data_IF_589312506669
#
_entry.id   IF_589312506669
#
_cell.length_a   1.000
_cell.length_b   1.000
_cell.length_c   1.000
_cell.angle_alpha   90.00
_cell.angle_beta   90.00
_cell.angle_gamma   90.00
#
_symmetry.space_group_name_H-M   'P 1'
#
loop_
_entity.id
_entity.type
_entity.pdbx_description
1 polymer ?
2 polymer ?
3 polymer ?
4 polymer ?
5 water ?
#
loop_
_entity_poly.entity_id
_entity_poly.type
_entity_poly.pdbx_seq_one_letter_code
_entity_poly.pdbx_strand_id
3 'polydeoxyribonucleotide' '(DA)(DA)(DC)(DT)(DA)(DT)(DT)(DT)(DA)(DT)(DA)(DA)(DG)(DA)' ?
4 'polydeoxyribonucleotide' '(DT)(DC)(DT)(DT)(DA)(DT)(DA)(DA)(DA)(DT)(DA)(DG)(DT)(DT)' ?
#
# COMPACT_ATOMS: atom_id res chain seq x y z
N UNK A 1 -38.76 9.71 14.62
CA UNK A 1 -38.01 10.41 13.57
C UNK A 1 -38.69 10.35 12.22
N UNK A 2 -39.37 11.43 11.84
CA UNK A 2 -39.87 11.54 10.49
C UNK A 2 -38.74 11.64 9.47
N UNK A 3 -39.06 11.24 8.22
CA UNK A 3 -38.14 11.46 7.12
C UNK A 3 -37.87 12.94 6.90
N UNK A 4 -38.92 13.76 6.99
CA UNK A 4 -38.73 15.19 6.85
C UNK A 4 -38.09 15.77 8.09
N UNK A 5 -38.27 15.11 9.23
CA UNK A 5 -37.70 15.63 10.46
C UNK A 5 -36.21 15.39 10.54
N UNK A 6 -35.69 14.29 9.97
CA UNK A 6 -34.23 14.20 9.96
C UNK A 6 -33.65 15.05 8.86
N UNK A 7 -34.32 15.16 7.71
CA UNK A 7 -33.86 16.09 6.68
C UNK A 7 -33.83 17.51 7.24
N UNK A 8 -34.90 17.92 7.89
CA UNK A 8 -34.98 19.27 8.45
C UNK A 8 -33.97 19.42 9.55
N UNK A 9 -33.66 18.33 10.26
CA UNK A 9 -32.56 18.39 11.21
C UNK A 9 -31.20 18.50 10.50
N UNK A 10 -31.05 17.80 9.39
CA UNK A 10 -29.82 17.91 8.60
C UNK A 10 -29.65 19.32 8.09
N UNK A 11 -30.73 19.93 7.60
CA UNK A 11 -30.68 21.32 7.15
C UNK A 11 -30.12 22.26 8.22
N UNK A 12 -30.68 22.23 9.45
CA UNK A 12 -30.13 23.08 10.50
C UNK A 12 -28.64 22.87 10.65
N UNK A 13 -28.22 21.62 10.84
CA UNK A 13 -26.83 21.33 11.18
C UNK A 13 -25.87 21.86 10.12
N UNK A 14 -26.24 21.76 8.84
CA UNK A 14 -25.41 22.32 7.78
C UNK A 14 -25.30 23.83 7.89
N UNK A 15 -26.46 24.49 7.83
CA UNK A 15 -26.52 25.97 7.84
C UNK A 15 -25.84 26.50 9.10
N UNK A 16 -25.76 25.68 10.14
CA UNK A 16 -25.14 26.10 11.41
C UNK A 16 -23.63 26.16 11.29
N UNK A 17 -23.12 26.02 10.06
CA UNK A 17 -21.65 25.98 9.90
C UNK A 17 -21.31 26.63 8.55
N UNK B 2 -14.81 -3.15 -20.73
CA UNK B 2 -15.73 -3.19 -21.86
C UNK B 2 -15.02 -3.46 -23.17
N UNK B 3 -15.72 -3.28 -24.30
CA UNK B 3 -15.09 -3.52 -25.58
C UNK B 3 -13.87 -2.63 -25.78
N UNK B 4 -13.92 -1.40 -25.26
CA UNK B 4 -12.76 -0.54 -25.26
C UNK B 4 -12.63 0.23 -23.96
N UNK B 5 -11.39 0.57 -23.64
CA UNK B 5 -11.11 1.60 -22.67
C UNK B 5 -11.78 2.91 -23.10
N UNK B 6 -12.35 3.63 -22.14
CA UNK B 6 -12.89 4.95 -22.43
C UNK B 6 -12.19 6.00 -21.57
N UNK B 7 -12.22 7.22 -22.08
CA UNK B 7 -11.81 8.36 -21.30
C UNK B 7 -12.89 8.80 -20.32
N UNK B 8 -12.47 9.23 -19.15
CA UNK B 8 -13.43 9.73 -18.17
C UNK B 8 -13.77 11.18 -18.48
N UNK B 9 -14.81 11.36 -19.29
CA UNK B 9 -15.26 12.62 -19.83
C UNK B 9 -16.77 12.55 -19.97
N UNK B 10 -17.42 13.72 -19.87
CA UNK B 10 -18.87 13.82 -19.98
C UNK B 10 -19.32 13.23 -21.31
N UNK B 11 -20.25 12.27 -21.25
CA UNK B 11 -20.86 11.70 -22.46
C UNK B 11 -21.93 12.66 -22.97
N UNK B 12 -21.79 13.14 -24.20
CA UNK B 12 -22.72 14.13 -24.72
C UNK B 12 -23.93 13.51 -25.41
N UNK B 13 -23.77 12.31 -25.98
CA UNK B 13 -24.93 11.61 -26.58
C UNK B 13 -25.96 11.36 -25.48
N UNK B 14 -27.18 11.87 -25.66
CA UNK B 14 -28.21 11.72 -24.63
C UNK B 14 -28.54 10.27 -24.33
N UNK B 15 -28.62 9.42 -25.36
CA UNK B 15 -29.03 8.03 -25.13
C UNK B 15 -27.94 7.24 -24.43
N UNK B 16 -26.69 7.40 -24.83
CA UNK B 16 -25.63 6.66 -24.17
C UNK B 16 -25.47 7.13 -22.74
N UNK B 17 -25.68 8.42 -22.49
CA UNK B 17 -25.52 8.94 -21.14
C UNK B 17 -26.52 8.26 -20.19
N UNK B 18 -27.78 8.15 -20.62
CA UNK B 18 -28.82 7.56 -19.79
C UNK B 18 -28.60 6.07 -19.60
N UNK B 19 -28.22 5.38 -20.68
CA UNK B 19 -27.95 3.95 -20.60
C UNK B 19 -26.79 3.69 -19.64
N UNK B 20 -25.71 4.45 -19.79
CA UNK B 20 -24.54 4.32 -18.91
C UNK B 20 -24.89 4.68 -17.47
N UNK B 21 -25.65 5.76 -17.30
CA UNK B 21 -26.06 6.19 -15.97
C UNK B 21 -26.80 5.08 -15.26
N UNK B 22 -27.79 4.47 -15.92
CA UNK B 22 -28.54 3.39 -15.29
C UNK B 22 -27.63 2.22 -14.97
N UNK B 23 -26.75 1.84 -15.91
CA UNK B 23 -25.90 0.67 -15.72
C UNK B 23 -24.95 0.88 -14.55
N UNK B 24 -24.20 1.98 -14.58
CA UNK B 24 -23.19 2.22 -13.56
C UNK B 24 -23.80 2.58 -12.22
N UNK B 25 -24.95 3.26 -12.19
CA UNK B 25 -25.60 3.50 -10.91
C UNK B 25 -25.92 2.17 -10.21
N UNK B 26 -26.44 1.20 -10.95
CA UNK B 26 -26.70 -0.09 -10.33
C UNK B 26 -25.42 -0.74 -9.87
N UNK B 27 -24.41 -0.79 -10.75
CA UNK B 27 -23.10 -1.25 -10.36
C UNK B 27 -22.60 -0.60 -9.08
N UNK B 28 -22.77 0.70 -8.98
CA UNK B 28 -22.29 1.42 -7.81
C UNK B 28 -23.01 0.96 -6.55
N UNK B 29 -24.35 0.88 -6.61
CA UNK B 29 -25.13 0.37 -5.50
C UNK B 29 -24.78 -1.07 -5.18
N UNK B 30 -24.50 -1.87 -6.21
CA UNK B 30 -24.19 -3.26 -5.94
C UNK B 30 -22.90 -3.35 -5.14
N UNK B 31 -21.90 -2.55 -5.53
CA UNK B 31 -20.67 -2.52 -4.78
C UNK B 31 -20.88 -1.95 -3.37
N UNK B 32 -21.82 -1.02 -3.20
CA UNK B 32 -22.07 -0.49 -1.85
C UNK B 32 -22.71 -1.55 -0.97
N UNK B 33 -23.71 -2.25 -1.49
CA UNK B 33 -24.21 -3.46 -0.86
C UNK B 33 -23.08 -4.39 -0.42
N UNK B 34 -22.25 -4.86 -1.36
CA UNK B 34 -21.21 -5.82 -1.02
C UNK B 34 -20.25 -5.27 0.04
N UNK B 35 -19.89 -3.99 -0.07
CA UNK B 35 -18.96 -3.43 0.89
C UNK B 35 -19.58 -3.39 2.30
N UNK B 36 -20.84 -2.98 2.42
CA UNK B 36 -21.48 -2.91 3.73
C UNK B 36 -21.56 -4.27 4.38
N UNK B 37 -21.76 -5.31 3.60
CA UNK B 37 -21.98 -6.62 4.19
C UNK B 37 -20.64 -7.27 4.53
N UNK B 38 -19.69 -7.22 3.59
CA UNK B 38 -18.41 -7.87 3.80
C UNK B 38 -17.68 -7.30 5.01
N UNK B 39 -17.78 -5.99 5.21
CA UNK B 39 -16.93 -5.30 6.18
C UNK B 39 -17.75 -4.75 7.33
N UNK B 40 -19.03 -5.06 7.37
CA UNK B 40 -19.93 -4.61 8.47
C UNK B 40 -19.83 -3.08 8.63
N UNK B 41 -20.10 -2.35 7.55
CA UNK B 41 -20.09 -0.87 7.60
C UNK B 41 -21.48 -0.33 7.24
N UNK B 42 -21.76 0.92 7.59
CA UNK B 42 -23.05 1.55 7.24
C UNK B 42 -22.79 2.53 6.09
N UNK B 43 -23.65 2.52 5.08
CA UNK B 43 -23.36 3.36 3.89
C UNK B 43 -24.62 4.01 3.34
N UNK B 44 -24.60 5.33 3.15
CA UNK B 44 -25.68 6.00 2.44
C UNK B 44 -25.08 6.65 1.21
N UNK B 45 -25.84 6.63 0.12
CA UNK B 45 -25.41 7.16 -1.16
C UNK B 45 -26.53 8.00 -1.75
N UNK B 46 -26.21 9.25 -2.13
CA UNK B 46 -27.16 10.20 -2.68
C UNK B 46 -26.67 10.62 -4.08
N UNK B 47 -27.53 10.43 -5.09
CA UNK B 47 -27.20 10.79 -6.47
C UNK B 47 -28.30 11.67 -7.04
N UNK B 48 -27.91 12.84 -7.55
CA UNK B 48 -28.80 13.66 -8.37
C UNK B 48 -28.31 13.61 -9.83
N UNK B 49 -29.17 13.14 -10.74
CA UNK B 49 -28.77 13.14 -12.15
C UNK B 49 -28.85 14.56 -12.70
N UNK B 50 -28.47 14.73 -13.98
CA UNK B 50 -28.45 16.07 -14.59
C UNK B 50 -29.82 16.72 -14.57
N UNK B 51 -30.87 15.94 -14.66
CA UNK B 51 -32.23 16.44 -14.64
C UNK B 51 -32.69 16.75 -13.23
N UNK B 52 -31.74 16.74 -12.29
CA UNK B 52 -31.96 17.08 -10.89
C UNK B 52 -32.95 16.15 -10.20
N UNK B 53 -33.10 14.93 -10.72
CA UNK B 53 -33.89 13.90 -10.05
C UNK B 53 -33.01 13.16 -9.05
N UNK B 54 -33.63 12.73 -7.95
CA UNK B 54 -32.94 12.15 -6.81
C UNK B 54 -33.00 10.63 -6.86
N UNK B 55 -31.87 10.01 -6.55
CA UNK B 55 -31.79 8.54 -6.43
C UNK B 55 -31.06 8.29 -5.12
N UNK B 56 -31.48 7.28 -4.36
CA UNK B 56 -30.86 7.12 -3.03
C UNK B 56 -30.70 5.64 -2.67
N UNK B 57 -29.62 5.32 -2.00
CA UNK B 57 -29.38 3.96 -1.50
C UNK B 57 -28.91 4.06 -0.06
N UNK B 58 -29.30 3.10 0.76
CA UNK B 58 -28.81 3.05 2.15
C UNK B 58 -28.69 1.59 2.56
N UNK B 59 -27.56 1.21 3.14
CA UNK B 59 -27.34 -0.21 3.48
C UNK B 59 -28.55 -0.70 4.23
N UNK B 60 -28.86 -0.03 5.32
CA UNK B 60 -30.01 -0.37 6.14
C UNK B 60 -31.11 0.69 5.99
N UNK B 61 -30.87 1.88 6.51
CA UNK B 61 -31.86 2.95 6.57
C UNK B 61 -31.20 4.33 6.49
N UNK B 62 -31.64 5.12 5.52
CA UNK B 62 -31.04 6.42 5.26
C UNK B 62 -31.06 7.31 6.50
N UNK B 63 -32.22 7.44 7.13
CA UNK B 63 -32.37 8.41 8.25
C UNK B 63 -31.45 8.07 9.43
N UNK B 64 -31.18 6.81 9.69
CA UNK B 64 -30.24 6.47 10.78
C UNK B 64 -28.86 7.01 10.43
N UNK B 65 -28.40 6.73 9.22
CA UNK B 65 -27.09 7.25 8.76
C UNK B 65 -27.15 8.77 8.80
N UNK B 66 -28.16 9.38 8.20
CA UNK B 66 -28.15 10.84 8.22
C UNK B 66 -28.13 11.35 9.65
N UNK B 67 -28.88 10.70 10.54
CA UNK B 67 -28.81 11.09 11.94
C UNK B 67 -27.39 10.90 12.46
N UNK B 68 -26.80 9.73 12.21
CA UNK B 68 -25.44 9.49 12.71
C UNK B 68 -24.46 10.59 12.26
N UNK B 69 -24.69 11.14 11.05
CA UNK B 69 -23.82 12.17 10.47
C UNK B 69 -23.87 13.51 11.20
N UNK B 70 -25.07 13.94 11.58
CA UNK B 70 -25.28 15.24 12.27
C UNK B 70 -24.63 15.19 13.65
N UNK B 71 -24.60 14.02 14.29
CA UNK B 71 -24.06 13.92 15.66
C UNK B 71 -22.56 13.71 15.60
N UNK B 72 -21.98 13.75 14.40
CA UNK B 72 -20.53 13.45 14.29
C UNK B 72 -19.76 14.74 14.46
N UNK B 73 -19.03 14.84 15.57
CA UNK B 73 -18.27 16.04 15.86
C UNK B 73 -16.88 15.98 15.26
N UNK B 74 -16.28 14.80 15.13
CA UNK B 74 -14.85 14.99 15.00
C UNK B 74 -14.27 14.82 13.60
N UNK B 75 -12.96 15.12 13.46
CA UNK B 75 -12.29 14.99 12.16
C UNK B 75 -12.48 13.61 11.53
N UNK B 76 -12.67 13.66 10.22
CA UNK B 76 -12.94 12.49 9.42
C UNK B 76 -12.05 12.52 8.18
N UNK B 77 -12.29 11.54 7.31
CA UNK B 77 -11.64 11.49 6.01
C UNK B 77 -12.65 12.07 5.04
N UNK B 78 -12.17 12.92 4.13
CA UNK B 78 -13.03 13.55 3.15
C UNK B 78 -12.32 13.53 1.81
N UNK B 79 -13.00 13.04 0.77
CA UNK B 79 -12.40 12.97 -0.56
C UNK B 79 -13.39 13.56 -1.56
N UNK B 80 -12.85 14.17 -2.62
CA UNK B 80 -13.64 14.66 -3.76
C UNK B 80 -13.04 14.16 -5.06
N UNK B 81 -13.68 14.49 -6.19
CA UNK B 81 -13.17 14.06 -7.49
C UNK B 81 -11.72 14.47 -7.71
N UNK B 82 -11.35 15.66 -7.23
CA UNK B 82 -9.96 16.09 -7.35
C UNK B 82 -9.01 15.11 -6.64
N UNK B 83 -9.31 14.77 -5.38
CA UNK B 83 -8.47 13.83 -4.64
C UNK B 83 -8.34 12.51 -5.36
N UNK B 84 -9.46 11.99 -5.87
CA UNK B 84 -9.47 10.70 -6.55
C UNK B 84 -8.62 10.77 -7.81
N UNK B 85 -8.80 11.82 -8.61
CA UNK B 85 -7.99 11.97 -9.83
C UNK B 85 -6.51 12.02 -9.48
N UNK B 86 -6.15 12.85 -8.51
CA UNK B 86 -4.75 13.00 -8.13
C UNK B 86 -4.16 11.67 -7.70
N UNK B 87 -4.88 10.94 -6.82
CA UNK B 87 -4.46 9.60 -6.41
C UNK B 87 -4.26 8.67 -7.61
N UNK B 88 -5.06 8.84 -8.66
CA UNK B 88 -4.92 7.94 -9.79
C UNK B 88 -3.73 8.36 -10.65
N UNK B 89 -3.52 9.67 -10.77
CA UNK B 89 -2.34 10.17 -11.48
C UNK B 89 -1.05 9.61 -10.88
N UNK B 90 -0.89 9.73 -9.56
CA UNK B 90 0.26 9.17 -8.88
C UNK B 90 0.11 7.69 -8.56
N UNK B 91 -0.80 6.96 -9.23
CA UNK B 91 -0.59 5.54 -9.46
C UNK B 91 0.16 5.24 -10.77
N UNK B 92 0.03 6.11 -11.76
CA UNK B 92 0.78 5.95 -13.00
C UNK B 92 0.31 4.77 -13.81
N UNK C 2 -12.02 -12.71 -7.37
CA UNK C 2 -10.58 -12.64 -7.65
C UNK C 2 -9.95 -14.03 -7.73
N UNK C 3 -8.94 -14.35 -6.92
CA UNK C 3 -8.40 -15.71 -6.97
C UNK C 3 -9.46 -16.77 -6.66
N UNK C 4 -10.32 -16.51 -5.67
CA UNK C 4 -11.44 -17.42 -5.43
C UNK C 4 -12.65 -16.50 -5.29
N UNK C 5 -13.76 -16.89 -5.91
CA UNK C 5 -15.03 -16.19 -5.71
C UNK C 5 -15.43 -16.22 -4.24
N UNK C 6 -15.94 -15.10 -3.73
CA UNK C 6 -16.40 -15.09 -2.34
C UNK C 6 -17.90 -14.78 -2.27
N UNK C 7 -18.53 -15.34 -1.23
CA UNK C 7 -19.89 -15.02 -0.83
C UNK C 7 -19.93 -13.69 -0.10
N UNK C 8 -21.04 -12.98 -0.27
CA UNK C 8 -21.22 -11.70 0.38
C UNK C 8 -21.75 -11.89 1.79
N UNK C 9 -20.84 -12.04 2.75
CA UNK C 9 -21.18 -12.20 4.15
C UNK C 9 -20.03 -11.62 4.96
N UNK C 10 -20.30 -11.28 6.22
CA UNK C 10 -19.30 -10.61 7.04
C UNK C 10 -18.03 -11.43 7.09
N UNK C 11 -16.91 -10.79 6.80
CA UNK C 11 -15.59 -11.41 6.92
C UNK C 11 -15.23 -11.49 8.41
N UNK C 12 -14.92 -12.68 8.89
CA UNK C 12 -14.66 -12.76 10.32
C UNK C 12 -13.21 -12.46 10.67
N UNK C 13 -12.25 -12.74 9.80
CA UNK C 13 -10.88 -12.39 10.08
C UNK C 13 -10.73 -10.88 10.05
N UNK C 14 -10.37 -10.31 11.20
CA UNK C 14 -10.31 -8.85 11.36
C UNK C 14 -9.39 -8.19 10.34
N UNK C 15 -8.19 -8.74 10.14
CA UNK C 15 -7.23 -8.06 9.27
C UNK C 15 -7.55 -8.18 7.80
N UNK C 16 -8.10 -9.30 7.35
CA UNK C 16 -8.56 -9.31 5.98
C UNK C 16 -9.75 -8.37 5.82
N UNK C 17 -10.61 -8.28 6.85
CA UNK C 17 -11.70 -7.31 6.79
C UNK C 17 -11.18 -5.88 6.62
N UNK C 18 -10.10 -5.53 7.31
CA UNK C 18 -9.62 -4.15 7.21
C UNK C 18 -8.99 -3.88 5.85
N UNK C 19 -8.24 -4.85 5.33
CA UNK C 19 -7.62 -4.74 4.02
C UNK C 19 -8.69 -4.57 2.95
N UNK C 20 -9.72 -5.42 3.02
CA UNK C 20 -10.85 -5.40 2.11
C UNK C 20 -11.64 -4.11 2.22
N UNK C 21 -11.84 -3.62 3.44
CA UNK C 21 -12.52 -2.34 3.60
C UNK C 21 -11.80 -1.22 2.85
N UNK C 22 -10.49 -1.08 3.07
CA UNK C 22 -9.75 0.01 2.44
C UNK C 22 -9.73 -0.12 0.92
N UNK C 23 -9.50 -1.34 0.40
CA UNK C 23 -9.43 -1.50 -1.05
C UNK C 23 -10.79 -1.28 -1.68
N UNK C 24 -11.82 -1.92 -1.16
CA UNK C 24 -13.12 -1.76 -1.75
C UNK C 24 -13.70 -0.35 -1.52
N UNK C 25 -13.35 0.31 -0.40
CA UNK C 25 -13.78 1.70 -0.24
C UNK C 25 -13.24 2.56 -1.37
N UNK C 26 -11.97 2.38 -1.72
CA UNK C 26 -11.44 3.17 -2.84
C UNK C 26 -12.15 2.80 -4.13
N UNK C 27 -12.33 1.51 -4.38
CA UNK C 27 -13.09 1.06 -5.54
C UNK C 27 -14.42 1.77 -5.69
N UNK C 28 -15.17 1.86 -4.58
CA UNK C 28 -16.49 2.47 -4.60
C UNK C 28 -16.39 3.95 -4.91
N UNK C 29 -15.48 4.66 -4.24
CA UNK C 29 -15.27 6.07 -4.51
C UNK C 29 -14.80 6.29 -5.95
N UNK C 30 -13.96 5.40 -6.48
CA UNK C 30 -13.53 5.58 -7.85
C UNK C 30 -14.69 5.41 -8.81
N UNK C 31 -15.54 4.40 -8.56
CA UNK C 31 -16.71 4.25 -9.41
C UNK C 31 -17.64 5.44 -9.28
N UNK C 32 -17.70 6.06 -8.09
CA UNK C 32 -18.57 7.22 -7.95
C UNK C 32 -18.04 8.40 -8.75
N UNK C 33 -16.73 8.67 -8.63
CA UNK C 33 -16.07 9.67 -9.47
C UNK C 33 -16.42 9.49 -10.94
N UNK C 34 -16.23 8.27 -11.45
CA UNK C 34 -16.50 7.97 -12.86
C UNK C 34 -17.96 8.21 -13.24
N UNK C 35 -18.89 7.75 -12.39
CA UNK C 35 -20.28 8.01 -12.73
C UNK C 35 -20.56 9.51 -12.74
N UNK C 36 -19.99 10.23 -11.78
CA UNK C 36 -20.25 11.66 -11.65
C UNK C 36 -19.78 12.44 -12.87
N UNK C 37 -18.61 12.09 -13.41
CA UNK C 37 -18.09 12.86 -14.53
C UNK C 37 -18.74 12.40 -15.82
N UNK C 38 -18.81 11.08 -16.02
CA UNK C 38 -19.32 10.52 -17.26
C UNK C 38 -20.75 10.95 -17.55
N UNK C 39 -21.57 11.04 -16.52
CA UNK C 39 -22.99 11.28 -16.74
C UNK C 39 -23.41 12.61 -16.17
N UNK C 40 -22.44 13.44 -15.76
CA UNK C 40 -22.67 14.76 -15.16
C UNK C 40 -23.79 14.75 -14.15
N UNK C 41 -23.58 14.03 -13.05
CA UNK C 41 -24.50 13.98 -11.93
C UNK C 41 -23.72 14.37 -10.68
N UNK C 42 -24.46 14.62 -9.60
CA UNK C 42 -23.89 15.01 -8.31
C UNK C 42 -24.05 13.86 -7.33
N UNK C 43 -22.97 13.48 -6.66
CA UNK C 43 -22.98 12.31 -5.80
C UNK C 43 -22.40 12.68 -4.45
N UNK C 44 -23.00 12.13 -3.39
CA UNK C 44 -22.45 12.15 -2.05
C UNK C 44 -22.42 10.73 -1.51
N UNK C 45 -21.41 10.43 -0.72
CA UNK C 45 -21.29 9.08 -0.17
C UNK C 45 -20.86 9.18 1.29
N UNK C 46 -21.56 8.46 2.15
CA UNK C 46 -21.25 8.47 3.59
C UNK C 46 -21.01 7.06 4.08
N UNK C 47 -19.87 6.82 4.70
CA UNK C 47 -19.52 5.50 5.24
C UNK C 47 -19.09 5.60 6.70
N UNK C 48 -19.74 4.83 7.56
CA UNK C 48 -19.33 4.58 8.93
C UNK C 48 -18.84 3.14 9.02
N UNK C 49 -17.58 2.95 9.39
CA UNK C 49 -17.10 1.58 9.52
C UNK C 49 -17.58 0.98 10.85
N UNK C 50 -17.27 -0.30 11.08
CA UNK C 50 -17.74 -0.96 12.29
C UNK C 50 -17.28 -0.21 13.53
N UNK C 51 -16.16 0.46 13.45
CA UNK C 51 -15.65 1.25 14.54
C UNK C 51 -16.29 2.65 14.59
N UNK C 52 -17.35 2.87 13.81
CA UNK C 52 -18.10 4.14 13.77
C UNK C 52 -17.25 5.32 13.34
N UNK C 53 -16.16 5.07 12.62
CA UNK C 53 -15.36 6.14 12.05
C UNK C 53 -15.98 6.55 10.72
N UNK C 54 -15.96 7.85 10.42
CA UNK C 54 -16.69 8.45 9.31
C UNK C 54 -15.80 8.69 8.09
N UNK C 55 -16.23 8.19 6.94
CA UNK C 55 -15.55 8.40 5.67
C UNK C 55 -16.54 9.00 4.69
N UNK C 56 -16.12 10.04 3.98
CA UNK C 56 -17.08 10.74 3.10
C UNK C 56 -16.49 11.04 1.72
N UNK C 57 -17.35 10.96 0.70
CA UNK C 57 -16.94 11.36 -0.66
C UNK C 57 -18.04 12.22 -1.25
N UNK C 58 -17.65 13.22 -2.01
CA UNK C 58 -18.62 14.04 -2.73
C UNK C 58 -18.00 14.42 -4.08
N UNK C 59 -18.79 14.34 -5.13
CA UNK C 59 -18.33 14.71 -6.48
C UNK C 59 -17.74 16.12 -6.43
N UNK C 60 -18.47 17.05 -5.84
CA UNK C 60 -18.03 18.46 -5.76
C UNK C 60 -17.87 18.88 -4.31
N UNK C 61 -18.98 19.19 -3.64
CA UNK C 61 -18.95 19.62 -2.22
C UNK C 61 -20.05 18.91 -1.44
N UNK C 62 -19.67 18.23 -0.37
CA UNK C 62 -20.62 17.45 0.45
C UNK C 62 -21.77 18.32 0.95
N UNK C 63 -21.44 19.44 1.62
CA UNK C 63 -22.46 20.25 2.23
C UNK C 63 -23.45 20.74 1.18
N UNK C 64 -22.96 21.11 0.00
CA UNK C 64 -23.83 21.47 -1.11
C UNK C 64 -24.81 20.35 -1.45
N UNK C 65 -24.32 19.12 -1.62
CA UNK C 65 -25.19 18.02 -2.03
C UNK C 65 -26.18 17.68 -0.93
N UNK C 66 -25.69 17.59 0.31
CA UNK C 66 -26.57 17.24 1.41
C UNK C 66 -27.70 18.25 1.55
N UNK C 67 -27.39 19.54 1.41
CA UNK C 67 -28.40 20.58 1.54
C UNK C 67 -29.49 20.39 0.49
N UNK C 68 -29.10 20.22 -0.78
CA UNK C 68 -30.09 19.99 -1.83
C UNK C 68 -30.95 18.78 -1.50
N UNK C 69 -30.37 17.78 -0.84
CA UNK C 69 -31.14 16.61 -0.48
C UNK C 69 -32.27 16.98 0.46
N UNK C 70 -32.00 17.87 1.42
CA UNK C 70 -32.99 18.29 2.39
C UNK C 70 -34.14 19.07 1.75
N UNK C 71 -33.90 19.69 0.60
CA UNK C 71 -34.93 20.43 -0.12
C UNK C 71 -35.75 19.55 -1.05
N UNK C 72 -35.31 18.33 -1.30
CA UNK C 72 -35.96 17.42 -2.25
C UNK C 72 -36.62 16.33 -1.41
N UNK C 73 -37.94 16.37 -1.30
CA UNK C 73 -38.67 15.30 -0.58
C UNK C 73 -39.50 14.53 -1.59
N UNK C 74 -39.63 15.05 -2.81
CA UNK C 74 -40.50 14.45 -3.86
C UNK C 74 -40.24 12.95 -4.05
N UNK C 75 -41.21 12.19 -4.60
CA UNK C 75 -41.02 10.78 -4.90
C UNK C 75 -39.79 10.51 -5.77
N UNK C 76 -38.90 9.60 -5.35
CA UNK C 76 -37.64 9.34 -6.08
C UNK C 76 -37.35 7.84 -6.06
N UNK C 77 -36.12 7.41 -6.40
CA UNK C 77 -35.77 6.02 -6.25
C UNK C 77 -35.14 5.84 -4.88
N UNK C 78 -35.48 4.77 -4.18
CA UNK C 78 -34.91 4.48 -2.87
C UNK C 78 -34.58 3.00 -2.78
N UNK C 79 -33.34 2.67 -2.41
CA UNK C 79 -32.91 1.29 -2.37
C UNK C 79 -32.23 0.99 -1.05
N UNK C 80 -32.37 -0.26 -0.62
CA UNK C 80 -31.63 -0.78 0.52
C UNK C 80 -30.98 -2.09 0.10
N UNK C 81 -30.16 -2.64 1.00
CA UNK C 81 -29.51 -3.91 0.68
C UNK C 81 -30.53 -4.98 0.30
N UNK C 82 -31.68 -5.00 1.01
CA UNK C 82 -32.75 -5.92 0.67
C UNK C 82 -33.19 -5.77 -0.78
N UNK C 83 -33.39 -4.54 -1.23
CA UNK C 83 -33.75 -4.31 -2.63
C UNK C 83 -32.69 -4.87 -3.57
N UNK C 84 -31.42 -4.57 -3.31
CA UNK C 84 -30.36 -5.03 -4.19
C UNK C 84 -30.35 -6.55 -4.22
N UNK C 85 -30.37 -7.18 -3.04
CA UNK C 85 -30.40 -8.63 -2.95
C UNK C 85 -31.57 -9.19 -3.76
N UNK C 86 -32.72 -8.50 -3.69
CA UNK C 86 -33.89 -8.87 -4.47
C UNK C 86 -33.62 -8.85 -5.96
N UNK C 87 -33.15 -7.69 -6.45
CA UNK C 87 -32.82 -7.55 -7.87
C UNK C 87 -31.80 -8.58 -8.33
N UNK C 88 -30.93 -9.06 -7.42
CA UNK C 88 -29.90 -10.01 -7.82
C UNK C 88 -30.49 -11.42 -7.97
N UNK C 89 -31.41 -11.77 -7.07
CA UNK C 89 -32.21 -12.99 -7.14
C UNK C 89 -32.90 -13.09 -8.51
N UNK C 90 -33.61 -12.02 -8.87
CA UNK C 90 -34.42 -11.89 -10.07
C UNK C 90 -33.61 -11.66 -11.35
N UNK C 91 -32.34 -11.28 -11.26
CA UNK C 91 -31.55 -11.21 -12.46
C UNK C 91 -31.04 -12.60 -12.81
N UNK F 2 26.71 -14.80 -18.07
CA UNK F 2 25.46 -15.51 -17.75
C UNK F 2 25.23 -15.62 -16.26
N UNK F 3 24.02 -15.29 -15.80
CA UNK F 3 23.72 -15.30 -14.34
C UNK F 3 24.03 -16.68 -13.78
N UNK F 4 24.12 -17.69 -14.66
CA UNK F 4 24.41 -19.07 -14.21
C UNK F 4 25.90 -19.35 -14.31
N UNK F 5 26.59 -18.68 -15.23
CA UNK F 5 28.05 -18.85 -15.33
C UNK F 5 28.71 -18.18 -14.11
N UNK F 6 28.13 -17.08 -13.63
CA UNK F 6 28.65 -16.43 -12.40
C UNK F 6 28.24 -17.30 -11.20
N UNK F 7 27.09 -17.94 -11.29
CA UNK F 7 26.62 -18.84 -10.18
C UNK F 7 27.49 -20.09 -10.16
N UNK F 8 28.13 -20.43 -11.27
CA UNK F 8 29.03 -21.61 -11.31
C UNK F 8 30.42 -21.20 -10.84
N UNK F 9 30.83 -19.96 -11.15
CA UNK F 9 32.15 -19.46 -10.71
C UNK F 9 32.17 -19.31 -9.18
N UNK F 10 31.14 -18.69 -8.60
CA UNK F 10 31.10 -18.49 -7.14
C UNK F 10 31.19 -19.84 -6.45
N UNK F 11 30.29 -20.76 -6.82
CA UNK F 11 30.28 -22.13 -6.22
C UNK F 11 31.68 -22.70 -6.36
N UNK F 12 32.28 -22.53 -7.53
CA UNK F 12 33.63 -23.07 -7.78
C UNK F 12 34.59 -22.43 -6.77
N UNK F 13 34.53 -21.11 -6.62
CA UNK F 13 35.46 -20.40 -5.71
C UNK F 13 35.14 -20.77 -4.27
N UNK F 14 33.86 -20.82 -3.92
CA UNK F 14 33.50 -21.11 -2.53
C UNK F 14 33.98 -22.52 -2.19
N UNK F 15 33.88 -23.44 -3.15
CA UNK F 15 34.26 -24.83 -2.85
C UNK F 15 35.79 -24.92 -2.80
N UNK F 16 36.47 -24.21 -3.71
CA UNK F 16 37.95 -24.19 -3.72
C UNK F 16 38.46 -24.07 -2.28
N UNK F 17 37.83 -23.20 -1.49
CA UNK F 17 38.23 -23.03 -0.06
C UNK F 17 38.37 -24.41 0.60
N UNK G 2 18.11 13.75 10.58
CA UNK G 2 19.15 14.57 11.16
C UNK G 2 18.82 16.05 11.28
N UNK G 3 19.86 16.87 11.49
CA UNK G 3 19.65 18.30 11.64
C UNK G 3 19.02 18.89 10.39
N UNK G 4 19.42 18.40 9.22
CA UNK G 4 18.72 18.73 7.98
C UNK G 4 18.61 17.52 7.08
N UNK G 5 17.60 17.59 6.22
CA UNK G 5 17.52 16.72 5.06
C UNK G 5 18.75 16.85 4.18
N UNK G 6 19.20 15.71 3.65
CA UNK G 6 20.21 15.70 2.61
C UNK G 6 19.58 15.19 1.33
N UNK G 7 20.08 15.70 0.22
CA UNK G 7 19.72 15.16 -1.08
C UNK G 7 20.45 13.84 -1.25
N UNK G 8 19.79 12.88 -1.89
CA UNK G 8 20.43 11.61 -2.15
C UNK G 8 21.27 11.78 -3.40
N UNK G 9 22.53 12.16 -3.18
CA UNK G 9 23.49 12.40 -4.23
C UNK G 9 24.87 12.14 -3.65
N UNK G 10 25.82 11.86 -4.53
CA UNK G 10 27.18 11.52 -4.10
C UNK G 10 27.69 12.58 -3.14
N UNK G 11 28.21 12.12 -2.01
CA UNK G 11 28.87 13.03 -1.08
C UNK G 11 30.25 13.33 -1.62
N UNK G 12 30.55 14.62 -1.77
CA UNK G 12 31.86 15.04 -2.34
C UNK G 12 32.91 15.19 -1.26
N UNK G 13 32.50 15.55 -0.04
CA UNK G 13 33.46 15.77 1.06
C UNK G 13 34.04 14.43 1.50
N UNK G 14 35.30 14.17 1.14
CA UNK G 14 35.92 12.86 1.45
C UNK G 14 35.67 12.53 2.93
N UNK G 15 35.64 13.55 3.78
CA UNK G 15 35.49 13.29 5.23
C UNK G 15 34.04 12.89 5.50
N UNK G 16 33.10 13.65 4.95
CA UNK G 16 31.66 13.29 5.12
C UNK G 16 31.42 11.92 4.48
N UNK G 17 31.98 11.68 3.29
CA UNK G 17 31.82 10.37 2.62
C UNK G 17 32.26 9.26 3.58
N UNK G 18 33.35 9.47 4.30
CA UNK G 18 33.85 8.43 5.19
C UNK G 18 32.98 8.27 6.44
N UNK G 19 32.54 9.39 7.03
CA UNK G 19 31.75 9.34 8.27
C UNK G 19 30.37 8.71 8.04
N UNK G 20 29.69 9.14 6.98
CA UNK G 20 28.37 8.63 6.63
C UNK G 20 28.41 7.14 6.27
N UNK G 21 29.40 6.73 5.46
CA UNK G 21 29.56 5.34 5.10
C UNK G 21 29.70 4.47 6.35
N UNK G 22 30.55 4.87 7.29
CA UNK G 22 30.79 4.06 8.47
C UNK G 22 29.53 3.90 9.31
N UNK G 23 28.83 5.01 9.57
CA UNK G 23 27.65 4.98 10.44
C UNK G 23 26.51 4.22 9.77
N UNK G 24 26.20 4.57 8.52
CA UNK G 24 25.08 3.95 7.83
C UNK G 24 25.34 2.47 7.52
N UNK G 25 26.61 2.08 7.32
CA UNK G 25 26.90 0.67 7.14
C UNK G 25 26.41 -0.13 8.34
N UNK G 26 26.66 0.37 9.56
CA UNK G 26 26.14 -0.34 10.72
C UNK G 26 24.62 -0.34 10.71
N UNK G 27 24.02 0.83 10.41
CA UNK G 27 22.57 0.92 10.28
C UNK G 27 21.98 -0.14 9.39
N UNK G 28 22.61 -0.35 8.23
CA UNK G 28 22.15 -1.35 7.28
C UNK G 28 22.27 -2.74 7.88
N UNK G 29 23.42 -3.03 8.50
CA UNK G 29 23.60 -4.32 9.16
C UNK G 29 22.61 -4.49 10.30
N UNK G 30 22.31 -3.42 11.04
CA UNK G 30 21.41 -3.59 12.18
C UNK G 30 20.01 -3.97 11.69
N UNK G 31 19.50 -3.22 10.71
CA UNK G 31 18.21 -3.57 10.14
C UNK G 31 18.24 -4.94 9.48
N UNK G 32 19.38 -5.35 8.92
CA UNK G 32 19.48 -6.70 8.37
C UNK G 32 19.42 -7.72 9.51
N UNK G 33 20.20 -7.51 10.57
CA UNK G 33 20.04 -8.29 11.78
C UNK G 33 18.57 -8.46 12.20
N UNK G 34 17.88 -7.33 12.40
CA UNK G 34 16.49 -7.37 12.89
C UNK G 34 15.56 -8.14 11.96
N UNK G 35 15.72 -7.98 10.65
CA UNK G 35 14.86 -8.72 9.74
C UNK G 35 15.10 -10.22 9.83
N UNK G 36 16.37 -10.63 9.91
CA UNK G 36 16.68 -12.07 9.92
C UNK G 36 16.03 -12.76 11.14
N UNK G 37 15.98 -12.07 12.28
CA UNK G 37 15.37 -12.64 13.48
C UNK G 37 13.84 -12.52 13.42
N UNK G 38 13.33 -11.35 13.04
CA UNK G 38 11.88 -11.13 13.06
C UNK G 38 11.16 -12.12 12.15
N UNK G 39 11.74 -12.40 10.99
CA UNK G 39 11.04 -13.11 9.92
C UNK G 39 11.71 -14.41 9.54
N UNK G 40 12.62 -14.94 10.36
CA UNK G 40 13.32 -16.18 10.08
C UNK G 40 13.92 -16.14 8.67
N UNK G 41 14.80 -15.16 8.49
CA UNK G 41 15.46 -14.94 7.23
C UNK G 41 16.93 -15.26 7.38
N UNK G 42 17.50 -15.71 6.28
CA UNK G 42 18.91 -16.01 6.13
C UNK G 42 19.40 -14.93 5.18
N UNK G 43 20.37 -14.14 5.60
CA UNK G 43 20.72 -12.95 4.82
C UNK G 43 22.22 -12.86 4.68
N UNK G 44 22.65 -12.46 3.49
CA UNK G 44 24.03 -12.05 3.24
C UNK G 44 24.03 -10.66 2.60
N UNK G 45 25.05 -9.90 2.95
CA UNK G 45 25.26 -8.54 2.50
C UNK G 45 26.72 -8.39 2.13
N UNK G 46 26.99 -7.88 0.92
CA UNK G 46 28.33 -7.66 0.44
C UNK G 46 28.47 -6.19 0.05
N UNK G 47 29.46 -5.51 0.60
CA UNK G 47 29.71 -4.10 0.31
C UNK G 47 31.17 -3.92 -0.07
N UNK G 48 31.42 -3.26 -1.21
CA UNK G 48 32.72 -2.70 -1.56
C UNK G 48 32.61 -1.19 -1.44
N UNK G 49 33.46 -0.57 -0.60
CA UNK G 49 33.40 0.88 -0.51
C UNK G 49 34.07 1.54 -1.70
N UNK G 50 34.11 2.88 -1.70
CA UNK G 50 34.75 3.62 -2.78
C UNK G 50 36.21 3.24 -2.92
N UNK G 51 36.83 2.80 -1.82
CA UNK G 51 38.23 2.33 -1.88
C UNK G 51 38.27 0.86 -2.33
N UNK G 52 37.21 0.40 -3.01
CA UNK G 52 37.11 -1.02 -3.44
C UNK G 52 37.59 -1.96 -2.33
N UNK G 53 37.16 -1.74 -1.09
CA UNK G 53 37.50 -2.69 0.00
C UNK G 53 36.26 -3.52 0.35
N UNK G 54 36.44 -4.77 0.77
CA UNK G 54 35.28 -5.68 0.98
C UNK G 54 34.75 -5.61 2.42
N UNK G 55 33.45 -5.36 2.56
CA UNK G 55 32.81 -5.39 3.89
C UNK G 55 31.66 -6.40 3.78
N UNK G 56 31.60 -7.37 4.68
CA UNK G 56 30.57 -8.42 4.50
C UNK G 56 29.80 -8.69 5.80
N UNK G 57 28.54 -9.07 5.67
CA UNK G 57 27.74 -9.45 6.85
C UNK G 57 26.86 -10.63 6.49
N UNK G 58 26.69 -11.53 7.44
CA UNK G 58 25.80 -12.67 7.23
C UNK G 58 25.01 -12.89 8.51
N UNK G 59 23.73 -13.19 8.40
CA UNK G 59 22.90 -13.49 9.59
C UNK G 59 23.61 -14.58 10.37
N UNK G 60 23.87 -15.70 9.70
CA UNK G 60 24.47 -16.85 10.32
C UNK G 60 25.97 -17.14 9.68
N UNK G 61 25.98 -17.58 8.46
CA UNK G 61 27.25 -17.99 7.82
C UNK G 61 27.28 -17.59 6.36
N UNK G 62 28.27 -16.77 6.01
CA UNK G 62 28.37 -16.21 4.67
C UNK G 62 28.42 -17.31 3.60
N UNK G 63 29.33 -18.28 3.75
CA UNK G 63 29.48 -19.34 2.74
C UNK G 63 28.21 -20.16 2.59
N UNK G 64 27.53 -20.48 3.70
CA UNK G 64 26.25 -21.19 3.63
C UNK G 64 25.26 -20.47 2.71
N UNK G 65 25.16 -19.14 2.86
CA UNK G 65 24.17 -18.38 2.08
C UNK G 65 24.56 -18.33 0.62
N UNK G 66 25.82 -18.02 0.35
CA UNK G 66 26.28 -17.87 -1.07
C UNK G 66 26.10 -19.20 -1.81
N UNK G 67 26.35 -20.33 -1.15
CA UNK G 67 26.26 -21.64 -1.83
C UNK G 67 24.80 -21.95 -2.16
N UNK G 68 23.91 -21.74 -1.19
CA UNK G 68 22.47 -21.92 -1.45
C UNK G 68 22.10 -21.05 -2.65
N UNK G 69 22.74 -19.90 -2.79
CA UNK G 69 22.40 -18.97 -3.89
C UNK G 69 22.83 -19.59 -5.22
N UNK G 70 23.98 -20.27 -5.25
CA UNK G 70 24.40 -20.93 -6.49
C UNK G 70 23.46 -22.08 -6.84
N UNK G 71 22.80 -22.65 -5.84
CA UNK G 71 21.93 -23.84 -6.10
C UNK G 71 20.56 -23.37 -6.59
N UNK G 72 20.34 -22.07 -6.65
CA UNK G 72 18.99 -21.56 -7.04
C UNK G 72 19.01 -21.12 -8.50
N UNK G 73 17.94 -21.45 -9.24
CA UNK G 73 17.81 -21.04 -10.65
C UNK G 73 17.25 -19.62 -10.73
N UNK G 74 15.97 -19.46 -10.37
CA UNK G 74 15.31 -18.14 -10.53
C UNK G 74 15.12 -17.46 -9.17
N UNK G 75 15.63 -16.23 -8.97
CA UNK G 75 15.36 -15.51 -7.74
C UNK G 75 13.88 -15.11 -7.76
N UNK G 76 13.14 -15.47 -6.71
CA UNK G 76 11.70 -15.11 -6.62
C UNK G 76 11.51 -13.60 -6.87
N UNK G 77 12.56 -12.79 -6.69
CA UNK G 77 12.47 -11.32 -6.92
C UNK G 77 13.88 -10.75 -7.11
N UNK G 78 14.03 -9.75 -7.98
CA UNK G 78 15.35 -9.18 -8.28
C UNK G 78 15.21 -7.66 -8.35
N UNK G 79 16.06 -6.92 -7.61
CA UNK G 79 15.95 -5.46 -7.50
C UNK G 79 17.30 -4.77 -7.71
N UNK G 80 17.28 -3.58 -8.30
CA UNK G 80 18.44 -2.71 -8.41
C UNK G 80 18.06 -1.31 -7.94
N UNK G 81 19.06 -0.42 -7.82
CA UNK G 81 18.79 0.95 -7.39
C UNK G 81 17.72 1.60 -8.26
N UNK G 82 17.80 1.39 -9.58
CA UNK G 82 16.79 1.90 -10.50
C UNK G 82 15.40 1.43 -10.10
N UNK G 83 15.27 0.15 -9.75
CA UNK G 83 14.00 -0.39 -9.32
C UNK G 83 13.49 0.35 -8.09
N UNK G 84 14.37 0.58 -7.12
CA UNK G 84 13.98 1.29 -5.91
C UNK G 84 13.54 2.70 -6.29
N UNK G 85 14.34 3.36 -7.14
CA UNK G 85 14.06 4.71 -7.60
C UNK G 85 12.66 4.81 -8.18
N UNK G 86 12.29 3.83 -9.02
CA UNK G 86 10.97 3.85 -9.63
C UNK G 86 9.88 3.83 -8.56
N UNK G 87 9.99 2.88 -7.63
CA UNK G 87 9.05 2.79 -6.51
C UNK G 87 8.99 4.09 -5.72
N UNK G 88 10.12 4.79 -5.61
CA UNK G 88 10.20 5.93 -4.70
C UNK G 88 9.51 7.15 -5.28
N UNK G 89 9.66 7.35 -6.58
CA UNK G 89 9.03 8.46 -7.29
C UNK G 89 7.52 8.47 -7.12
N UNK G 90 6.90 7.29 -7.10
CA UNK G 90 5.44 7.15 -7.03
C UNK G 90 4.85 7.47 -5.67
N UNK G 91 5.44 6.97 -4.59
CA UNK G 91 4.75 7.11 -3.32
C UNK G 91 4.82 8.53 -2.78
N UNK G 92 6.01 9.08 -2.69
CA UNK G 92 6.14 10.47 -2.36
C UNK G 92 5.99 11.30 -3.62
N UNK H 2 7.17 2.78 15.66
CA UNK H 2 5.74 2.49 15.67
C UNK H 2 4.99 2.69 16.98
N UNK H 3 3.76 2.18 17.04
CA UNK H 3 2.91 2.38 18.22
C UNK H 3 3.50 1.78 19.47
N UNK H 4 4.19 0.66 19.36
CA UNK H 4 4.90 0.10 20.50
C UNK H 4 6.30 -0.31 20.08
N UNK H 5 7.23 -0.20 21.03
CA UNK H 5 8.49 -0.89 20.88
C UNK H 5 8.19 -2.36 20.70
N UNK H 6 8.91 -3.02 19.81
CA UNK H 6 8.78 -4.47 19.73
C UNK H 6 10.08 -5.16 20.13
N UNK H 7 9.95 -6.36 20.68
CA UNK H 7 11.06 -7.29 20.79
C UNK H 7 11.53 -7.86 19.47
N UNK H 8 12.84 -7.95 19.39
CA UNK H 8 13.52 -8.56 18.28
C UNK H 8 13.50 -10.05 18.53
N UNK H 9 12.42 -10.69 18.13
CA UNK H 9 12.21 -12.12 18.25
C UNK H 9 11.31 -12.53 17.09
N UNK H 10 11.31 -13.83 16.77
CA UNK H 10 10.52 -14.31 15.63
C UNK H 10 9.04 -14.01 15.82
N UNK H 11 8.43 -13.42 14.80
CA UNK H 11 7.00 -13.16 14.74
C UNK H 11 6.27 -14.43 14.34
N UNK H 12 5.38 -14.91 15.21
CA UNK H 12 4.75 -16.20 14.96
C UNK H 12 3.50 -16.13 14.09
N UNK H 13 2.72 -15.06 14.16
CA UNK H 13 1.59 -14.95 13.24
C UNK H 13 2.16 -14.79 11.83
N UNK H 14 1.92 -15.78 10.97
CA UNK H 14 2.54 -15.76 9.65
C UNK H 14 2.12 -14.53 8.84
N UNK H 15 0.87 -14.10 8.99
CA UNK H 15 0.40 -12.97 8.18
C UNK H 15 1.07 -11.69 8.62
N UNK H 16 1.27 -11.52 9.94
CA UNK H 16 1.98 -10.36 10.46
C UNK H 16 3.46 -10.43 10.07
N UNK H 17 4.04 -11.64 10.13
CA UNK H 17 5.41 -11.85 9.67
C UNK H 17 5.56 -11.42 8.21
N UNK H 18 4.55 -11.72 7.41
CA UNK H 18 4.61 -11.40 5.99
C UNK H 18 4.52 -9.89 5.76
N UNK H 19 3.60 -9.21 6.46
CA UNK H 19 3.51 -7.77 6.28
C UNK H 19 4.82 -7.12 6.73
N UNK H 20 5.33 -7.57 7.87
CA UNK H 20 6.56 -7.03 8.40
C UNK H 20 7.72 -7.28 7.43
N UNK H 21 7.82 -8.50 6.92
CA UNK H 21 8.89 -8.86 5.98
C UNK H 21 8.85 -8.00 4.72
N UNK H 22 7.67 -7.84 4.12
CA UNK H 22 7.61 -7.08 2.87
C UNK H 22 8.03 -5.64 3.12
N UNK H 23 7.51 -5.06 4.20
CA UNK H 23 7.79 -3.68 4.56
C UNK H 23 9.25 -3.53 5.00
N UNK H 24 9.73 -4.39 5.87
CA UNK H 24 11.11 -4.23 6.32
C UNK H 24 12.12 -4.59 5.25
N UNK H 25 11.83 -5.57 4.38
CA UNK H 25 12.70 -5.84 3.25
C UNK H 25 12.88 -4.59 2.41
N UNK H 26 11.81 -3.84 2.18
CA UNK H 26 11.93 -2.65 1.36
C UNK H 26 12.77 -1.58 2.04
N UNK H 27 12.49 -1.31 3.33
CA UNK H 27 13.32 -0.39 4.10
C UNK H 27 14.80 -0.69 3.99
N UNK H 28 15.16 -1.97 4.14
CA UNK H 28 16.55 -2.39 4.06
C UNK H 28 17.14 -2.11 2.68
N UNK H 29 16.40 -2.41 1.63
CA UNK H 29 16.90 -2.12 0.29
C UNK H 29 17.05 -0.61 0.08
N UNK H 30 16.13 0.18 0.63
CA UNK H 30 16.20 1.62 0.44
C UNK H 30 17.46 2.20 1.07
N UNK H 31 17.74 1.82 2.32
CA UNK H 31 18.94 2.28 3.00
C UNK H 31 20.21 1.83 2.29
N UNK H 32 20.17 0.67 1.63
CA UNK H 32 21.32 0.25 0.84
C UNK H 32 21.45 1.09 -0.43
N UNK H 33 20.33 1.33 -1.12
CA UNK H 33 20.29 2.30 -2.22
C UNK H 33 20.91 3.62 -1.81
N UNK H 34 20.39 4.23 -0.74
CA UNK H 34 20.91 5.53 -0.32
C UNK H 34 22.40 5.45 -0.04
N UNK H 35 22.84 4.43 0.70
CA UNK H 35 24.25 4.33 1.02
C UNK H 35 25.11 4.15 -0.22
N UNK H 36 24.68 3.31 -1.16
CA UNK H 36 25.47 3.10 -2.37
C UNK H 36 25.65 4.40 -3.15
N UNK H 37 24.63 5.26 -3.14
CA UNK H 37 24.67 6.52 -3.88
C UNK H 37 25.42 7.59 -3.12
N UNK H 38 25.13 7.74 -1.83
CA UNK H 38 25.75 8.84 -1.05
C UNK H 38 27.24 8.60 -0.87
N UNK H 39 27.68 7.34 -0.94
CA UNK H 39 29.11 7.05 -0.65
C UNK H 39 29.75 6.32 -1.84
N UNK H 40 29.15 6.45 -3.03
CA UNK H 40 29.70 5.82 -4.26
C UNK H 40 30.20 4.42 -3.94
N UNK H 41 29.29 3.53 -3.52
CA UNK H 41 29.68 2.15 -3.16
C UNK H 41 28.85 1.14 -3.96
N UNK H 42 29.30 -0.11 -3.98
CA UNK H 42 28.52 -1.18 -4.65
C UNK H 42 28.06 -2.16 -3.56
N UNK H 43 26.77 -2.48 -3.51
CA UNK H 43 26.24 -3.35 -2.43
C UNK H 43 25.42 -4.49 -3.01
N UNK H 44 25.53 -5.67 -2.44
CA UNK H 44 24.70 -6.81 -2.87
C UNK H 44 24.01 -7.41 -1.66
N UNK H 45 22.74 -7.77 -1.81
CA UNK H 45 21.96 -8.32 -0.71
C UNK H 45 21.23 -9.57 -1.17
N UNK H 46 21.38 -10.65 -0.39
CA UNK H 46 20.76 -11.95 -0.66
C UNK H 46 19.94 -12.35 0.56
N UNK H 47 18.65 -12.63 0.34
CA UNK H 47 17.72 -13.01 1.40
C UNK H 47 16.99 -14.28 1.03
N UNK H 48 17.04 -15.27 1.92
CA UNK H 48 16.18 -16.45 1.85
C UNK H 48 15.16 -16.32 2.97
N UNK H 49 13.86 -16.30 2.63
CA UNK H 49 12.87 -16.13 3.68
C UNK H 49 12.62 -17.43 4.48
N UNK H 50 11.59 -17.41 5.34
CA UNK H 50 11.27 -18.59 6.14
C UNK H 50 10.92 -19.81 5.27
N UNK H 51 10.33 -19.59 4.10
CA UNK H 51 10.02 -20.66 3.16
C UNK H 51 11.13 -20.88 2.11
N UNK H 52 12.34 -20.34 2.35
CA UNK H 52 13.52 -20.54 1.50
C UNK H 52 13.31 -19.97 0.10
N UNK H 53 12.47 -18.96 -0.04
CA UNK H 53 12.33 -18.26 -1.31
C UNK H 53 13.37 -17.14 -1.37
N UNK H 54 13.87 -16.89 -2.59
CA UNK H 54 15.05 -16.05 -2.77
C UNK H 54 14.66 -14.63 -3.18
N UNK H 55 15.22 -13.66 -2.47
CA UNK H 55 15.00 -12.23 -2.79
C UNK H 55 16.38 -11.60 -2.87
N UNK H 56 16.66 -10.85 -3.95
CA UNK H 56 18.03 -10.32 -4.13
C UNK H 56 18.00 -8.85 -4.58
N UNK H 57 19.01 -8.09 -4.15
CA UNK H 57 19.14 -6.67 -4.57
C UNK H 57 20.60 -6.35 -4.85
N UNK H 58 20.86 -5.50 -5.84
CA UNK H 58 22.23 -5.06 -6.12
C UNK H 58 22.17 -3.61 -6.61
N UNK H 59 23.03 -2.74 -6.06
CA UNK H 59 23.01 -1.31 -6.43
C UNK H 59 23.09 -1.17 -7.95
N UNK H 60 24.06 -1.85 -8.57
CA UNK H 60 24.21 -1.82 -10.02
C UNK H 60 23.97 -3.23 -10.62
N UNK H 61 24.91 -4.16 -10.41
CA UNK H 61 24.79 -5.51 -11.02
C UNK H 61 25.27 -6.59 -10.06
N UNK H 62 24.41 -7.57 -9.78
CA UNK H 62 24.75 -8.66 -8.83
C UNK H 62 25.95 -9.44 -9.34
N UNK H 63 25.86 -9.98 -10.56
CA UNK H 63 26.95 -10.83 -11.10
C UNK H 63 28.27 -10.08 -10.95
N UNK H 64 28.33 -8.84 -11.42
CA UNK H 64 29.56 -8.02 -11.27
C UNK H 64 30.10 -8.10 -9.84
N UNK H 65 29.26 -7.77 -8.85
CA UNK H 65 29.70 -7.76 -7.42
C UNK H 65 30.13 -9.17 -7.02
N UNK H 66 29.32 -10.18 -7.32
CA UNK H 66 29.65 -11.57 -6.96
C UNK H 66 30.96 -11.98 -7.63
N UNK H 67 31.15 -11.58 -8.89
CA UNK H 67 32.40 -11.92 -9.62
C UNK H 67 33.58 -11.23 -8.94
N UNK H 68 33.45 -9.95 -8.59
CA UNK H 68 34.53 -9.25 -7.86
C UNK H 68 34.71 -9.93 -6.50
N UNK H 69 33.65 -10.51 -5.95
CA UNK H 69 33.81 -11.10 -4.62
C UNK H 69 34.83 -12.22 -4.64
N UNK H 70 34.83 -13.01 -5.73
CA UNK H 70 35.75 -14.12 -5.85
C UNK H 70 37.20 -13.65 -5.97
N UNK H 71 37.45 -12.41 -6.42
CA UNK H 71 38.85 -12.01 -6.49
C UNK H 71 39.40 -11.53 -5.15
N UNK H 72 38.67 -11.65 -4.06
CA UNK H 72 39.12 -11.17 -2.75
C UNK H 72 39.49 -12.36 -1.88
N UNK H 73 40.79 -12.43 -1.54
CA UNK H 73 41.31 -13.46 -0.66
C UNK H 73 41.38 -12.98 0.78
N UNK H 74 40.94 -11.75 1.04
CA UNK H 74 40.58 -11.36 2.40
C UNK H 74 39.38 -10.42 2.38
N UNK H 75 38.24 -10.81 2.95
CA UNK H 75 37.21 -9.81 3.26
C UNK H 75 37.84 -8.85 4.25
N UNK H 76 37.71 -7.57 3.99
CA UNK H 76 38.34 -6.62 4.90
C UNK H 76 37.49 -6.37 6.15
N UNK H 77 36.23 -6.79 6.17
CA UNK H 77 35.52 -6.96 7.44
C UNK H 77 34.45 -8.03 7.33
N UNK H 78 34.28 -8.83 8.39
CA UNK H 78 33.28 -9.88 8.37
C UNK H 78 32.43 -9.79 9.63
N UNK H 79 31.11 -9.65 9.44
CA UNK H 79 30.20 -9.48 10.56
C UNK H 79 29.05 -10.48 10.51
N UNK H 80 28.62 -10.90 11.69
CA UNK H 80 27.43 -11.71 11.82
C UNK H 80 26.50 -11.11 12.86
N UNK H 81 25.35 -11.74 13.01
CA UNK H 81 24.38 -11.25 13.97
C UNK H 81 25.03 -11.09 15.35
N UNK H 82 25.82 -12.08 15.75
CA UNK H 82 26.48 -12.02 17.07
C UNK H 82 27.27 -10.73 17.21
N UNK H 83 28.08 -10.40 16.21
CA UNK H 83 28.83 -9.16 16.26
C UNK H 83 27.91 -7.95 16.40
N UNK H 84 26.81 -7.90 15.64
CA UNK H 84 25.87 -6.78 15.78
C UNK H 84 25.24 -6.76 17.18
N UNK H 85 24.91 -7.94 17.70
CA UNK H 85 24.22 -8.01 19.02
C UNK H 85 25.14 -7.49 20.14
N UNK H 86 26.44 -7.74 20.02
CA UNK H 86 27.41 -7.32 21.08
C UNK H 86 27.68 -5.83 20.96
N UNK H 87 27.81 -5.30 19.74
CA UNK H 87 28.00 -3.84 19.55
C UNK H 87 26.82 -3.12 20.20
N UNK H 88 25.64 -3.71 20.13
CA UNK H 88 24.41 -3.07 20.66
C UNK H 88 24.37 -3.20 22.18
N UNK H 89 24.81 -4.33 22.71
CA UNK H 89 24.88 -4.49 24.19
C UNK H 89 25.70 -3.34 24.75
N UNK H 90 26.99 -3.34 24.45
CA UNK H 90 27.90 -2.30 24.94
C UNK H 90 27.31 -0.91 24.68
N UNK H 91 26.72 -0.70 23.51
CA UNK H 91 26.21 0.63 23.11
C UNK H 91 25.12 1.11 24.07
N UNK H 92 24.51 0.21 24.81
CA UNK H 92 23.42 0.55 25.67
C UNK H 92 23.12 -0.60 26.63
#
# INVERSE_FOLDING_TARGET
WGSGEVKQKLQEFLLSKS
MGRKKIQIQRITDERNRQVTFTKRKFGLMKKAYELSVLCDCEIALIIFNHSNKLFQYASTDMDKVLLKYTEYNEPHESRTNADIIETLRKKGFNG
MGRKKIQIQRITDERNRQVTFTKRKFGLMKKAYELSVLCDCEIALIIFNHSNKLFQYASTDMDKVLLKYTEYNEPHESRTNADIIETLRKKGFNG
WGSGEVKQKLQEFLLSKS
MGRKKIQIQRITDERNRQVTFTKRKFGLMKKAYELSVLCDCEIALIIFNHSNKLFQYASTDMDKVLLKYTEYNEPHESRTNADIIETLRKKGFNG
MGRKKIQIQRITDERNRQVTFTKRKFGLMKKAYELSVLCDCEIALIIFNHSNKLFQYASTDMDKVLLKYTEYNEPHESRTNADIIETLRKKGFNG
#
